data_IF_032411766427
#
_entry.id   IF_032411766427
#
_cell.length_a   1.000
_cell.length_b   1.000
_cell.length_c   1.000
_cell.angle_alpha   90.00
_cell.angle_beta   90.00
_cell.angle_gamma   90.00
#
_symmetry.space_group_name_H-M   'P 1'
#
loop_
_entity.id
_entity.type
_entity.pdbx_description
1 polymer ?
#
# COMPACT_ATOMS: atom_id res chain seq x y z
N UNK A 1 9.71 -16.75 4.13
CA UNK A 1 8.77 -15.21 3.41
C UNK A 1 9.16 -15.14 2.13
N UNK A 2 8.18 -14.85 1.71
CA UNK A 2 8.11 -13.88 0.24
C UNK A 2 8.60 -12.38 0.62
N UNK A 3 9.07 -12.04 -0.09
CA UNK A 3 10.01 -10.61 -0.71
C UNK A 3 9.23 -9.91 -1.86
N UNK A 4 8.55 -9.00 -1.62
CA UNK A 4 7.78 -8.09 -2.84
C UNK A 4 8.55 -7.29 -3.43
N UNK A 5 8.62 -6.71 -4.28
CA UNK A 5 8.82 -5.58 -5.16
C UNK A 5 8.57 -4.52 -4.98
N UNK A 6 7.08 -4.24 -3.77
CA UNK A 6 6.51 -2.95 -3.74
C UNK A 6 7.64 -3.00 -2.23
N UNK A 7 8.09 -4.01 -1.56
CA UNK A 7 8.64 -3.51 -0.26
C UNK A 7 9.88 -4.32 -0.41
N UNK A 8 10.88 -3.87 -0.58
CA UNK A 8 12.36 -4.24 -0.24
C UNK A 8 12.37 -4.52 1.38
N UNK A 9 12.90 -5.45 1.01
CA UNK A 9 13.70 -6.41 2.46
C UNK A 9 12.32 -6.52 3.61
N UNK A 10 11.12 -6.56 2.82
CA UNK A 10 10.14 -6.81 4.07
C UNK A 10 9.40 -7.87 3.56
N UNK A 11 9.28 -8.45 4.44
CA UNK A 11 8.27 -9.94 4.68
C UNK A 11 6.94 -9.74 4.34
N UNK A 12 6.19 -10.08 3.64
CA UNK A 12 4.71 -10.21 3.20
C UNK A 12 3.65 -11.31 3.80
N UNK A 13 2.96 -11.18 4.60
CA UNK A 13 1.78 -12.58 4.51
C UNK A 13 1.12 -13.08 3.68
N UNK A 14 0.89 -11.95 2.79
CA UNK A 14 0.22 -12.74 1.14
C UNK A 14 0.54 -11.57 0.50
N UNK A 15 1.01 -12.37 -0.59
CA UNK A 15 1.20 -11.81 -1.98
C UNK A 15 0.81 -12.95 -2.91
N UNK A 16 0.10 -12.21 -4.20
CA UNK A 16 -0.11 -12.62 -5.60
C UNK A 16 -0.40 -11.92 -6.75
N UNK A 17 -0.29 -12.58 -7.78
CA UNK A 17 -0.31 -11.85 -9.41
C UNK A 17 -1.18 -12.65 -9.67
N UNK A 18 -2.02 -11.39 -10.66
CA UNK A 18 -3.35 -11.98 -11.62
C UNK A 18 -2.40 -12.43 -12.63
N UNK A 19 -2.66 -13.54 -13.19
CA UNK A 19 -2.02 -13.84 -14.27
C UNK A 19 -2.25 -13.21 -15.77
N UNK A 20 -3.36 -12.75 -15.39
CA UNK A 20 -4.28 -11.73 -16.83
C UNK A 20 -3.38 -10.67 -16.95
N UNK A 21 -3.09 -9.92 -15.68
CA UNK A 21 -2.82 -8.47 -15.89
C UNK A 21 -1.75 -8.44 -15.40
N UNK A 22 -0.84 -9.50 -14.93
CA UNK A 22 0.39 -8.93 -14.38
C UNK A 22 0.11 -7.91 -13.52
N UNK A 23 -0.80 -7.53 -12.54
CA UNK A 23 -0.63 -6.84 -11.39
C UNK A 23 -0.83 -7.72 -10.27
N UNK A 24 -0.03 -7.04 -9.30
CA UNK A 24 0.79 -7.61 -8.00
C UNK A 24 -0.06 -7.30 -6.47
N UNK A 25 -0.70 -7.84 -5.60
CA UNK A 25 -1.44 -7.54 -4.78
C UNK A 25 -0.66 -8.30 -3.29
N UNK A 26 -0.81 -7.55 -2.32
CA UNK A 26 -0.34 -7.89 -1.22
C UNK A 26 -0.77 -7.80 0.49
N UNK A 27 -0.63 -8.56 1.28
CA UNK A 27 -1.31 -7.99 2.48
C UNK A 27 -0.10 -8.30 3.48
N UNK A 28 -0.15 -7.31 4.65
CA UNK A 28 0.91 -7.33 5.54
C UNK A 28 0.12 -6.84 7.00
N UNK A 29 -0.34 -7.78 7.63
CA UNK A 29 -0.57 -7.69 9.11
C UNK A 29 -0.20 -7.48 9.94
N UNK A 30 0.29 -6.39 10.88
CA UNK A 30 1.47 -6.24 11.91
C UNK A 30 0.44 -6.22 13.40
N UNK A 31 0.43 -7.43 14.02
CA UNK A 31 -0.01 -7.22 15.50
C UNK A 31 0.98 -6.55 16.49
N UNK A 32 -0.01 -5.84 17.54
CA UNK A 32 0.61 -5.24 18.87
C UNK A 32 1.80 -4.32 18.34
N UNK A 33 1.52 -3.51 17.80
CA UNK A 33 1.59 -1.86 16.81
C UNK A 33 0.89 -1.01 17.91
N UNK A 34 1.11 -0.55 18.88
CA UNK A 34 0.66 0.43 19.62
C UNK A 34 0.76 1.78 18.93
N UNK A 35 -0.37 2.08 17.69
CA UNK A 35 -0.76 3.09 16.77
C UNK A 35 -2.21 3.78 17.02
N UNK A 36 -1.83 4.98 17.66
CA UNK A 36 -2.96 5.62 18.21
C UNK A 36 -3.79 6.51 16.51
N UNK A 37 -4.92 6.15 16.63
CA UNK A 37 -5.91 7.17 15.08
C UNK A 37 -4.68 8.18 14.58
N UNK A 38 -4.33 9.09 15.26
CA UNK A 38 -3.56 10.14 14.68
C UNK A 38 -2.18 9.47 14.19
N UNK A 39 -1.81 8.62 14.48
CA UNK A 39 -0.35 7.87 13.81
C UNK A 39 -0.47 7.48 12.46
N UNK A 40 -1.75 7.23 11.64
CA UNK A 40 -1.22 6.68 10.15
C UNK A 40 -0.83 7.70 9.28
N UNK A 41 -0.99 9.11 9.80
CA UNK A 41 -0.16 10.09 8.75
C UNK A 41 1.14 9.85 8.95
N UNK A 42 1.88 9.69 10.20
CA UNK A 42 3.25 9.71 10.49
C UNK A 42 3.12 8.31 9.72
N UNK A 43 2.62 7.41 10.16
CA UNK A 43 3.23 6.21 9.65
C UNK A 43 3.10 6.36 8.01
N UNK A 44 2.38 6.89 7.24
CA UNK A 44 2.42 6.82 5.95
C UNK A 44 3.81 7.47 5.46
N UNK A 45 3.92 8.96 6.05
CA UNK A 45 5.12 9.42 5.91
C UNK A 45 6.49 8.42 5.90
N UNK A 46 6.22 7.63 7.07
CA UNK A 46 7.65 7.17 6.96
C UNK A 46 7.82 5.93 6.11
N UNK A 47 6.44 5.35 5.53
CA UNK A 47 6.81 4.44 4.74
C UNK A 47 7.04 5.20 3.19
N UNK A 48 6.60 6.32 3.38
CA UNK A 48 7.04 7.12 1.77
C UNK A 48 8.55 7.50 1.63
N UNK A 49 9.28 7.82 2.99
CA UNK A 49 10.82 7.96 3.44
C UNK A 49 11.06 6.94 3.26
N UNK A 50 11.01 5.88 3.60
CA UNK A 50 11.66 4.54 3.16
C UNK A 50 11.24 4.06 1.73
N UNK A 51 10.57 4.32 0.99
CA UNK A 51 10.76 3.60 -0.41
C UNK A 51 11.32 4.85 -1.56
N UNK A 52 11.13 6.29 -0.99
CA UNK A 52 12.11 6.91 -1.43
C UNK A 52 13.46 6.76 -1.35
N UNK A 53 13.98 5.95 0.02
CA UNK A 53 15.71 5.19 -0.12
C UNK A 53 15.85 4.02 -0.51
N UNK A 54 14.44 3.30 -0.70
CA UNK A 54 14.69 1.97 -1.02
C UNK A 54 14.39 1.66 -2.20
N UNK A 55 13.52 2.09 -2.77
CA UNK A 55 12.85 2.01 -4.44
C UNK A 55 13.19 3.04 -5.49
N UNK A 56 13.86 2.48 -6.32
CA UNK A 56 14.90 2.98 -7.77
C UNK A 56 13.52 3.39 -8.42
N UNK A 57 13.78 5.18 -8.71
CA UNK A 57 12.89 5.91 -9.34
C UNK A 57 11.66 6.50 -8.63
N UNK A 58 11.52 6.09 -7.35
CA UNK A 58 10.54 6.53 -6.22
C UNK A 58 10.26 7.89 -7.08
N UNK A 59 8.66 7.99 -7.31
CA UNK A 59 7.99 9.28 -7.01
C UNK A 59 6.75 9.01 -6.38
N UNK A 60 6.92 10.17 -5.47
CA UNK A 60 5.37 9.94 -4.85
C UNK A 60 4.41 10.83 -5.80
N UNK A 61 3.01 10.01 -5.67
CA UNK A 61 1.96 10.68 -6.32
C UNK A 61 1.06 11.36 -5.59
N UNK A 62 -0.25 10.88 -4.96
CA UNK A 62 -1.27 11.50 -3.79
C UNK A 62 -1.50 10.76 -2.54
N UNK A 63 -1.31 11.55 -1.29
CA UNK A 63 -1.72 10.82 -0.08
C UNK A 63 -2.94 11.39 0.50
N UNK A 64 -3.90 10.10 0.33
CA UNK A 64 -5.50 10.01 1.13
C UNK A 64 -5.66 9.86 2.08
N UNK A 65 -6.25 10.66 3.12
CA UNK A 65 -6.85 9.91 4.68
C UNK A 65 -8.07 10.02 4.70
N UNK A 66 -8.63 8.90 4.89
CA UNK A 66 -9.82 8.53 5.35
C UNK A 66 -9.78 8.70 7.09
N UNK A 67 -10.42 9.70 7.51
CA UNK A 67 -10.64 9.22 8.84
C UNK A 67 -12.30 8.85 9.32
N UNK A 68 -12.30 7.36 10.17
CA UNK A 68 -13.82 6.82 10.38
C UNK A 68 -13.43 6.41 12.14
N UNK A 69 -14.50 6.25 12.54
CA UNK A 69 -15.00 5.92 14.09
C UNK A 69 -14.18 4.85 14.52
N UNK A 70 -13.97 3.83 13.63
CA UNK A 70 -13.08 2.97 14.34
C UNK A 70 -11.99 2.63 14.28
N UNK A 71 -11.18 3.49 12.70
CA UNK A 71 -10.17 2.97 12.42
C UNK A 71 -9.65 4.56 11.35
N UNK A 72 -8.69 4.49 11.06
CA UNK A 72 -8.17 5.72 9.73
C UNK A 72 -7.49 4.84 8.70
N UNK A 73 -7.43 5.06 7.63
CA UNK A 73 -7.10 4.61 6.63
C UNK A 73 -5.83 5.90 6.01
N UNK A 74 -4.74 5.61 5.79
CA UNK A 74 -4.06 6.30 4.93
C UNK A 74 -3.75 5.75 3.36
N UNK A 75 -3.60 6.56 2.04
CA UNK A 75 -3.75 5.70 1.05
C UNK A 75 -2.40 6.84 0.06
N UNK A 76 -1.19 6.00 -0.26
CA UNK A 76 -0.41 6.30 -0.39
C UNK A 76 -0.19 5.80 -2.16
N UNK A 77 -0.20 6.69 -3.41
CA UNK A 77 0.17 6.27 -4.57
C UNK A 77 1.77 6.68 -4.84
N UNK A 78 2.02 5.69 -5.64
CA UNK A 78 3.81 6.19 -6.03
C UNK A 78 4.17 5.33 -7.47
N UNK A 79 5.17 5.42 -7.96
CA UNK A 79 5.84 5.15 -9.08
C UNK A 79 7.10 4.55 -8.76
N UNK A 80 7.65 3.39 -9.02
CA UNK A 80 8.73 3.34 -8.93
C UNK A 80 9.69 2.14 -10.19
N UNK A 81 10.53 2.09 -10.60
CA UNK A 81 11.52 1.46 -11.42
C UNK A 81 11.68 0.32 -11.37
N UNK A 82 11.65 -0.96 -11.72
CA UNK A 82 11.73 -1.95 -12.06
C UNK A 82 13.06 -2.08 -13.37
N UNK A 83 13.69 -3.11 -13.43
CA UNK A 83 14.89 -2.99 -14.38
C UNK A 83 14.15 -3.21 -15.87
N UNK A 84 12.79 -3.98 -15.75
CA UNK A 84 11.91 -4.18 -16.76
C UNK A 84 11.26 -3.11 -17.68
N UNK A 85 10.76 -2.31 -16.25
CA UNK A 85 9.49 -1.76 -16.93
C UNK A 85 9.83 -0.61 -15.17
N UNK A 86 8.51 0.66 -15.57
CA UNK A 86 7.77 1.47 -15.15
C UNK A 86 6.92 0.63 -13.95
N UNK A 87 7.30 0.79 -13.11
CA UNK A 87 5.44 0.29 -12.30
C UNK A 87 4.90 1.24 -11.58
N UNK A 88 3.29 1.37 -11.40
CA UNK A 88 2.44 2.12 -10.59
C UNK A 88 1.62 1.67 -9.37
N UNK A 89 1.58 1.92 -7.93
CA UNK A 89 2.11 1.38 -6.96
C UNK A 89 0.56 2.22 -6.14
N UNK A 90 0.09 1.45 -5.27
CA UNK A 90 -0.88 1.84 -4.16
C UNK A 90 -0.57 1.17 -3.22
N UNK A 91 -0.51 1.88 -1.87
CA UNK A 91 -0.52 1.18 -0.52
C UNK A 91 -1.58 1.90 0.43
N UNK A 92 -2.34 0.94 0.53
CA UNK A 92 -3.42 1.07 1.82
C UNK A 92 -2.73 1.00 3.16
N UNK A 93 -2.99 1.39 4.13
CA UNK A 93 -2.55 1.53 5.76
C UNK A 93 -3.69 1.83 6.35
N UNK A 94 -3.73 0.65 7.41
CA UNK A 94 -5.23 1.11 8.45
C UNK A 94 -4.70 0.44 9.37
N UNK A 95 -5.19 1.53 10.51
CA UNK A 95 -5.37 1.19 11.76
C UNK A 95 -6.45 1.21 12.42
N UNK A 96 -6.31 -0.38 12.81
CA UNK A 96 -7.34 -0.86 13.98
C UNK A 96 -7.16 -1.26 15.28
N UNK A 97 -7.47 -0.62 15.73
CA UNK A 97 -7.03 -1.42 17.45
C UNK A 97 -5.88 -1.11 17.16
N UNK A 98 -4.96 -2.18 17.84
CA UNK A 98 -3.11 -2.40 17.95
C UNK A 98 -3.03 -3.08 17.01
N UNK A 99 -3.75 -2.81 15.97
CA UNK A 99 -2.90 -3.75 14.50
C UNK A 99 -2.97 -3.13 13.48
N UNK A 100 -2.02 -2.87 12.75
CA UNK A 100 -1.88 -2.01 11.23
C UNK A 100 -2.14 -3.18 10.48
N UNK A 101 -2.46 -2.59 9.43
CA UNK A 101 -2.94 -3.66 8.32
C UNK A 101 -2.42 -3.12 6.45
N UNK A 102 -1.24 -3.67 6.22
CA UNK A 102 -1.19 -2.82 4.86
C UNK A 102 -1.41 -3.35 3.70
N UNK A 103 -2.10 -3.24 2.90
CA UNK A 103 -2.45 -3.74 1.68
C UNK A 103 -2.09 -2.64 -0.01
N UNK A 104 -1.51 -3.58 -0.56
CA UNK A 104 -0.56 -2.52 -1.50
C UNK A 104 -1.33 -3.61 -2.92
N UNK A 105 -0.66 -2.72 -3.98
CA UNK A 105 -1.35 -2.93 -5.06
C UNK A 105 0.05 -2.41 -6.33
N UNK A 106 0.27 -3.56 -7.48
CA UNK A 106 1.07 -2.81 -8.02
C UNK A 106 1.04 -2.81 -9.65
N UNK A 107 1.12 -2.25 -10.23
CA UNK A 107 0.39 -3.06 -11.96
C UNK A 107 1.94 -1.64 -12.81
N UNK A 108 1.77 -2.09 -13.96
CA UNK A 108 2.67 -1.91 -15.17
C UNK A 108 1.62 -0.50 -15.60
N UNK A 109 2.32 0.21 -16.60
CA UNK A 109 1.60 0.98 -17.04
C UNK A 109 0.70 1.19 -17.98
N UNK A 110 0.48 -0.23 -18.73
CA UNK A 110 -0.50 -0.61 -19.71
C UNK A 110 -1.80 -0.98 -18.93
N UNK A 111 -1.99 -1.16 -17.60
CA UNK A 111 -2.45 -1.24 -16.70
C UNK A 111 -3.45 -0.55 -15.53
N UNK A 112 -2.25 0.52 -15.72
CA UNK A 112 -2.14 1.63 -14.57
C UNK A 112 -3.93 2.74 -14.73
N UNK A 113 -4.02 2.97 -16.18
CA UNK A 113 -5.02 3.81 -15.84
C UNK A 113 -6.81 2.90 -15.46
N UNK A 114 -6.83 1.79 -15.62
CA UNK A 114 -7.79 0.84 -15.39
C UNK A 114 -7.87 0.55 -13.93
N UNK A 115 -6.57 0.17 -13.42
CA UNK A 115 -6.19 -0.45 -12.31
C UNK A 115 -6.21 -0.05 -11.16
N UNK A 116 -5.55 1.67 -11.28
CA UNK A 116 -5.37 2.05 -10.06
C UNK A 116 -6.53 2.78 -9.48
N UNK A 117 -8.08 3.24 -10.00
CA UNK A 117 -8.83 4.17 -10.07
C UNK A 117 -9.72 2.92 -8.85
N UNK A 118 -9.82 1.46 -9.85
CA UNK A 118 -10.53 0.72 -8.78
C UNK A 118 -10.12 0.26 -7.84
N UNK A 119 -8.69 0.01 -7.27
CA UNK A 119 -7.67 -0.16 -6.18
C UNK A 119 -7.92 0.64 -4.95
N UNK A 120 -8.03 1.69 -5.67
CA UNK A 120 -8.26 3.10 -4.71
C UNK A 120 -9.68 2.84 -4.44
N UNK A 121 -10.90 3.27 -5.22
CA UNK A 121 -12.11 2.81 -4.53
C UNK A 121 -12.61 1.70 -3.81
N UNK A 122 -11.24 0.59 -4.02
CA UNK A 122 -11.80 -0.77 -3.16
C UNK A 122 -11.16 -0.33 -1.47
N UNK A 123 -9.96 0.48 -1.38
CA UNK A 123 -9.58 0.69 -0.50
C UNK A 123 -10.21 1.50 0.40
N UNK A 124 -11.16 2.84 0.22
CA UNK A 124 -11.86 3.49 0.38
C UNK A 124 -13.26 3.25 0.97
N UNK A 125 -13.46 2.00 0.20
CA UNK A 125 -14.90 1.03 0.72
C UNK A 125 -14.67 0.78 1.81
N UNK A 126 -13.43 0.05 2.47
CA UNK A 126 -13.25 -1.02 3.57
C UNK A 126 -14.29 -0.32 4.76
N UNK A 127 -14.80 -0.89 5.53
CA UNK A 127 -15.90 -1.03 6.52
C UNK A 127 -15.16 -2.04 7.84
N UNK A 128 -15.04 -1.57 8.86
CA UNK A 128 -15.32 -2.42 10.09
C UNK A 128 -16.67 -3.21 10.51
N UNK A 129 -16.78 -4.00 10.80
CA UNK A 129 -18.35 -4.58 11.07
C UNK A 129 -17.25 -4.90 12.48
N UNK A 130 -18.47 -4.26 13.63
CA UNK A 130 -18.51 -4.57 15.17
C UNK A 130 -19.25 -5.91 15.43
#
# INVERSE_FOLDING_TARGET
>A
MRKSYFYPQMSLDFAWIDKNSSNIYCIKRQLEVSLEKKNVKSRIAAYDEYYKRMCPGYQRGEILMRREKLFNLGILSYKTNTPKSMRFNVLGLMNYMNTELLIGMSCDVANAFDALPKFTAMLQSIEVNE
#
